data_IF_772980371647
#
_entry.id   IF_772980371647
#
_cell.length_a   1.000
_cell.length_b   1.000
_cell.length_c   1.000
_cell.angle_alpha   90.00
_cell.angle_beta   90.00
_cell.angle_gamma   90.00
#
_symmetry.space_group_name_H-M   'P 1'
#
loop_
_entity.id
_entity.type
_entity.pdbx_description
1 polymer ?
#
# COMPACT_ATOMS: atom_id res chain seq x y z
N UNK A 1 -13.22 -1.28 21.62
CA UNK A 1 -12.40 -0.48 20.52
C UNK A 1 -12.60 0.68 19.57
N UNK A 2 -14.28 0.89 19.51
CA UNK A 2 -14.64 1.59 18.84
C UNK A 2 -14.23 3.53 19.54
N UNK A 3 -14.38 3.51 20.99
CA UNK A 3 -14.33 4.84 21.64
C UNK A 3 -12.24 5.00 21.57
N UNK A 4 -11.46 3.87 21.10
CA UNK A 4 -10.03 4.25 20.70
C UNK A 4 -9.66 4.84 19.51
N UNK A 5 -10.50 4.49 18.49
CA UNK A 5 -10.46 4.54 16.99
C UNK A 5 -10.27 6.19 16.78
N UNK A 6 -9.65 6.86 16.37
CA UNK A 6 -9.54 7.93 15.36
C UNK A 6 -9.92 8.07 14.21
N UNK A 7 -11.27 8.38 13.31
CA UNK A 7 -11.18 8.89 12.42
C UNK A 7 -10.55 9.67 11.39
N UNK A 8 -10.11 9.67 10.22
CA UNK A 8 -8.93 10.85 9.72
C UNK A 8 -9.36 11.05 8.46
N UNK A 9 -10.08 11.67 7.42
CA UNK A 9 -10.10 12.06 6.06
C UNK A 9 -8.92 12.57 5.42
N UNK A 10 -8.36 11.92 4.22
CA UNK A 10 -6.74 12.08 3.71
C UNK A 10 -7.34 12.40 2.31
N UNK A 11 -6.62 13.36 1.83
CA UNK A 11 -6.89 13.64 0.08
C UNK A 11 -6.04 13.16 -0.25
N UNK A 12 -6.80 12.90 -2.06
CA UNK A 12 -5.81 12.60 -3.12
C UNK A 12 -3.91 13.20 -2.96
N UNK A 13 -3.39 12.42 -3.34
CA UNK A 13 -2.07 12.78 -3.46
C UNK A 13 -1.19 12.80 -1.91
N UNK A 14 -2.16 12.76 -0.63
CA UNK A 14 -1.63 12.96 0.89
C UNK A 14 -0.55 11.88 0.99
N UNK A 15 0.13 11.42 2.09
CA UNK A 15 0.97 10.36 3.14
C UNK A 15 0.10 10.39 3.95
N UNK A 16 -0.44 8.90 3.94
CA UNK A 16 -0.98 8.15 5.02
C UNK A 16 -0.08 8.00 6.14
N UNK A 17 1.32 7.24 5.38
CA UNK A 17 2.30 6.95 6.50
C UNK A 17 3.77 7.04 5.16
N UNK A 18 5.02 7.78 6.01
CA UNK A 18 6.25 8.06 5.34
C UNK A 18 7.39 7.21 5.57
N UNK A 19 7.25 6.44 6.35
CA UNK A 19 8.30 5.29 6.76
C UNK A 19 8.24 5.63 7.88
N UNK A 20 9.84 5.69 8.85
CA UNK A 20 10.39 5.31 9.86
C UNK A 20 9.82 6.88 10.96
N UNK A 21 10.21 7.86 10.75
CA UNK A 21 9.44 8.88 10.86
C UNK A 21 7.90 9.25 11.66
N UNK A 22 6.87 8.10 11.17
CA UNK A 22 5.88 8.55 11.73
C UNK A 22 5.04 6.88 12.07
N UNK A 23 5.20 6.51 13.44
CA UNK A 23 4.28 5.68 14.15
C UNK A 23 3.19 5.85 14.37
N UNK A 24 2.43 5.96 13.37
CA UNK A 24 0.72 6.27 13.16
C UNK A 24 -0.02 5.27 14.23
N UNK A 25 0.24 3.86 14.12
CA UNK A 25 -0.50 2.56 13.97
C UNK A 25 -1.25 2.09 13.24
N UNK A 26 -2.03 0.98 13.42
CA UNK A 26 -2.95 0.48 12.65
C UNK A 26 -3.95 1.50 11.75
N UNK A 27 -4.52 1.11 10.57
CA UNK A 27 -5.21 1.61 10.17
C UNK A 27 -6.01 0.60 9.14
N UNK A 28 -7.74 0.79 8.73
CA UNK A 28 -8.47 0.63 8.04
C UNK A 28 -8.69 1.39 7.22
N UNK A 29 -8.80 1.10 6.20
CA UNK A 29 -9.86 1.96 4.89
C UNK A 29 -10.96 1.52 5.26
N UNK A 30 -11.63 2.87 5.19
CA UNK A 30 -13.37 2.57 5.09
C UNK A 30 -13.82 3.12 3.80
N UNK A 31 -12.97 3.84 3.34
CA UNK A 31 -13.78 4.41 1.92
C UNK A 31 -11.98 4.94 1.22
N UNK A 32 -12.25 4.94 -0.28
CA UNK A 32 -11.28 5.46 -0.90
C UNK A 32 -10.39 4.40 -1.60
N UNK A 33 -8.92 4.79 -1.91
CA UNK A 33 -7.74 3.66 -2.52
C UNK A 33 -6.75 4.40 -1.92
N UNK A 34 -5.77 3.94 -1.56
CA UNK A 34 -4.31 4.02 -1.34
C UNK A 34 -3.10 2.97 -1.75
N UNK A 35 -2.08 3.08 -1.90
CA UNK A 35 -1.08 2.44 -2.72
C UNK A 35 -0.08 2.37 -1.60
N UNK A 36 0.59 1.61 -1.39
CA UNK A 36 2.19 0.72 -0.58
C UNK A 36 3.36 0.58 -1.32
N UNK A 37 4.35 1.37 -1.44
CA UNK A 37 5.35 1.12 -2.92
C UNK A 37 6.56 1.54 -1.73
N UNK A 38 7.31 1.03 -2.29
CA UNK A 38 8.95 1.51 -1.76
C UNK A 38 9.47 2.30 -3.13
N UNK A 39 10.72 4.01 -2.04
CA UNK A 39 11.43 4.91 -3.01
C UNK A 39 12.80 4.17 -3.25
N UNK A 40 13.42 4.04 -4.09
CA UNK A 40 14.57 3.77 -4.24
C UNK A 40 15.63 5.23 -4.23
N UNK A 41 16.86 4.86 -3.92
CA UNK A 41 18.06 6.42 -3.28
C UNK A 41 18.31 6.84 -5.08
N UNK A 42 17.50 6.51 -6.11
CA UNK A 42 17.40 7.53 -7.46
C UNK A 42 15.80 7.67 -7.69
N UNK A 43 15.10 8.08 -6.39
CA UNK A 43 13.57 8.57 -6.32
C UNK A 43 12.94 7.91 -6.94
N UNK A 44 13.02 6.40 -7.98
CA UNK A 44 12.03 5.78 -8.49
C UNK A 44 11.54 4.78 -7.16
N UNK A 45 9.84 4.91 -7.80
CA UNK A 45 8.81 4.32 -7.28
C UNK A 45 8.58 2.96 -8.10
N UNK A 46 8.15 1.88 -7.21
CA UNK A 46 7.69 0.62 -7.14
C UNK A 46 6.20 0.41 -6.23
N UNK A 47 5.10 0.41 -6.90
CA UNK A 47 4.31 0.08 -5.73
C UNK A 47 4.08 -1.79 -5.61
N UNK A 48 3.84 -1.94 -4.56
CA UNK A 48 4.07 -3.48 -3.84
C UNK A 48 2.57 -3.71 -4.05
N UNK A 49 1.66 -2.80 -3.50
CA UNK A 49 0.03 -3.46 -3.55
C UNK A 49 -0.87 -2.02 -3.46
N UNK A 50 -2.07 -2.60 -3.82
CA UNK A 50 -2.68 -1.40 -3.20
C UNK A 50 -3.78 -1.67 -2.19
N UNK A 51 -4.45 -0.35 -1.24
CA UNK A 51 -5.26 -0.85 -0.05
C UNK A 51 -6.64 -0.62 -0.79
N UNK A 52 -7.60 -1.77 -0.91
CA UNK A 52 -9.14 -0.80 -1.34
C UNK A 52 -10.01 -1.30 -0.15
N UNK A 53 -11.25 -0.26 -0.52
CA UNK A 53 -11.87 -0.01 0.96
C UNK A 53 -12.07 -1.55 1.23
N UNK A 54 -11.94 -1.07 2.70
CA UNK A 54 -12.05 -2.60 4.48
C UNK A 54 -10.68 -3.43 4.09
N UNK A 55 -9.57 -2.79 3.24
CA UNK A 55 -8.19 -3.16 3.89
C UNK A 55 -7.56 -2.24 4.81
N UNK A 56 -7.07 -3.46 5.40
CA UNK A 56 -6.06 -3.11 6.98
C UNK A 56 -4.88 -2.74 6.82
N UNK A 57 -4.14 -1.84 6.60
CA UNK A 57 -2.61 -1.92 6.89
C UNK A 57 -2.01 -1.93 8.02
N UNK A 58 -1.04 -2.73 8.45
CA UNK A 58 -0.01 -2.80 9.42
C UNK A 58 1.14 -2.42 9.34
N UNK A 59 1.91 -2.21 8.43
CA UNK A 59 2.79 -1.75 8.24
C UNK A 59 3.56 -0.26 8.28
N UNK A 60 2.30 0.45 8.60
CA UNK A 60 2.19 1.56 9.50
C UNK A 60 2.30 2.00 10.60
N UNK A 61 2.47 0.46 11.37
CA UNK A 61 3.13 0.03 13.20
C UNK A 61 4.41 -0.06 13.32
N UNK A 62 5.18 0.10 11.89
CA UNK A 62 6.72 -0.55 11.86
C UNK A 62 6.93 -0.47 12.91
N UNK A 63 6.66 0.67 13.76
CA UNK A 63 7.57 0.90 15.30
C UNK A 63 7.20 -0.37 16.26
N UNK A 64 5.83 -1.47 16.49
CA UNK A 64 5.36 -2.23 17.25
C UNK A 64 6.21 -3.90 16.62
N UNK A 65 6.12 -3.50 14.70
CA UNK A 65 6.64 -4.98 14.30
C UNK A 65 8.03 -4.87 14.45
N UNK A 66 8.48 -5.48 15.39
CA UNK A 66 10.40 -6.09 15.08
C UNK A 66 10.79 -6.34 13.83
N UNK A 67 11.63 -5.46 13.68
CA UNK A 67 12.54 -6.39 12.30
C UNK A 67 12.58 -6.07 10.98
N UNK A 68 11.53 -5.47 10.90
CA UNK A 68 10.98 -4.29 9.61
C UNK A 68 12.22 -3.64 9.65
N UNK A 69 12.97 -4.27 8.10
CA UNK A 69 14.42 -2.72 8.17
C UNK A 69 14.30 -2.22 6.25
N UNK A 70 12.92 -2.10 6.45
CA UNK A 70 12.80 -1.31 4.83
C UNK A 70 11.56 0.06 5.16
N UNK A 71 11.13 1.09 4.51
CA UNK A 71 10.85 2.25 4.26
C UNK A 71 9.51 1.90 3.30
N UNK A 72 8.35 1.86 3.82
CA UNK A 72 7.33 1.67 3.07
C UNK A 72 6.78 3.09 2.68
N UNK A 73 6.23 3.62 2.07
CA UNK A 73 5.18 4.80 2.25
C UNK A 73 3.93 4.60 1.42
N UNK A 74 3.14 5.36 2.10
CA UNK A 74 1.83 4.97 1.70
C UNK A 74 0.99 6.60 1.31
N UNK A 75 0.44 6.40 0.11
CA UNK A 75 -0.15 7.76 -0.34
C UNK A 75 -1.36 7.51 -0.83
N UNK A 76 -2.23 8.35 -0.60
CA UNK A 76 -4.02 7.92 -1.35
C UNK A 76 -3.72 8.42 -2.66
N UNK A 77 -4.22 7.51 -3.51
CA UNK A 77 -5.05 7.39 -4.76
C UNK A 77 -6.29 8.63 -5.11
N UNK A 78 -6.85 8.26 -4.19
CA UNK A 78 -8.39 8.55 -3.96
C UNK A 78 -8.73 9.19 -2.70
N UNK A 79 -9.53 10.03 -2.81
CA UNK A 79 -9.61 10.86 -1.62
C UNK A 79 -10.38 9.45 -0.52
N UNK A 80 -9.29 9.55 0.77
CA UNK A 80 -9.83 8.17 1.87
C UNK A 80 -10.02 9.20 3.18
N UNK A 81 -10.90 7.61 4.01
CA UNK A 81 -10.94 7.74 4.95
C UNK A 81 -10.82 6.91 5.69
N UNK A 82 -10.07 6.96 6.78
CA UNK A 82 -9.30 5.66 7.40
C UNK A 82 -9.50 5.63 9.27
N UNK A 83 -10.10 4.62 9.57
CA UNK A 83 -10.03 4.38 11.01
C UNK A 83 -8.89 4.13 11.75
N UNK A 84 -7.90 5.05 12.40
CA UNK A 84 -6.75 5.22 12.92
C UNK A 84 -6.84 4.17 14.86
N UNK A 85 -6.34 3.04 14.94
CA UNK A 85 -5.90 2.66 15.83
C UNK A 85 -4.57 2.83 16.69
N UNK A 86 -4.27 3.69 17.29
CA UNK A 86 -2.77 3.91 18.62
C UNK A 86 -2.00 2.65 18.51
N UNK A 87 -0.41 2.53 17.93
CA UNK A 87 0.33 1.72 18.12
C UNK A 87 0.44 0.96 19.23
N UNK A 88 0.36 1.52 20.33
CA UNK A 88 0.47 1.00 21.53
C UNK A 88 -1.38 0.32 22.22
N UNK A 89 -2.16 0.63 21.76
CA UNK A 89 -3.14 0.03 21.62
C UNK A 89 -3.37 -0.97 21.16
N UNK A 90 -2.87 -1.47 19.76
CA UNK A 90 -2.31 -2.31 19.00
C UNK A 90 -1.59 -3.39 19.15
N UNK A 91 -0.90 -3.12 20.10
CA UNK A 91 0.21 -3.90 20.98
C UNK A 91 -0.26 -4.83 21.90
N UNK A 92 -1.20 -3.93 22.61
CA UNK A 92 -1.88 -4.37 23.96
C UNK A 92 -2.51 -5.35 23.71
N UNK A 93 -3.54 -5.39 22.37
CA UNK A 93 -4.65 -6.36 21.58
C UNK A 93 -3.98 -7.62 21.02
N UNK A 94 -3.27 -7.29 20.29
CA UNK A 94 -1.76 -8.45 20.06
C UNK A 94 -1.61 -9.47 20.99
N UNK A 95 -1.36 -8.88 22.12
CA UNK A 95 -0.61 -9.76 23.34
C UNK A 95 -2.11 -10.57 24.08
N UNK A 96 -3.73 -9.73 24.09
CA UNK A 96 -4.49 -10.40 24.62
C UNK A 96 -5.40 -11.02 23.80
N UNK A 97 -5.16 -11.00 22.44
CA UNK A 97 -6.54 -11.58 21.97
C UNK A 97 -5.84 -12.58 20.54
N UNK A 98 -5.81 -13.28 21.04
CA UNK A 98 -5.52 -14.95 20.02
C UNK A 98 -6.27 -14.45 18.35
N UNK A 99 -7.17 -14.60 18.40
CA UNK A 99 -8.25 -14.30 17.31
C UNK A 99 -7.79 -13.13 16.65
N UNK A 100 -7.34 -11.73 16.81
CA UNK A 100 -5.93 -10.77 16.73
C UNK A 100 -5.54 -10.65 15.80
N UNK A 101 -4.20 -11.50 16.83
CA UNK A 101 -3.20 -11.85 16.51
C UNK A 101 -3.42 -13.02 15.28
N UNK A 102 -3.95 -13.91 15.23
CA UNK A 102 -3.92 -14.84 13.53
C UNK A 102 -4.94 -14.04 12.77
N UNK A 103 -5.86 -13.07 13.06
CA UNK A 103 -6.03 -12.57 11.45
C UNK A 103 -5.09 -11.32 11.01
N UNK A 104 -4.10 -10.84 11.85
CA UNK A 104 -3.17 -9.83 11.78
C UNK A 104 -2.33 -10.86 10.53
N UNK A 105 -1.36 -12.20 11.34
CA UNK A 105 -0.63 -13.25 10.37
C UNK A 105 -1.21 -13.41 9.02
N UNK A 106 -2.36 -13.78 8.80
CA UNK A 106 -3.22 -13.96 7.53
C UNK A 106 -3.10 -12.47 7.13
N UNK A 107 -3.25 -11.11 7.41
CA UNK A 107 -3.10 -10.61 6.31
C UNK A 107 -1.62 -9.85 6.20
N UNK A 108 -0.27 -9.97 6.97
CA UNK A 108 1.02 -10.57 6.58
C UNK A 108 1.16 -11.44 5.74
N UNK A 109 1.19 -12.60 6.12
CA UNK A 109 1.11 -13.08 4.76
C UNK A 109 0.41 -13.43 3.73
N UNK A 110 -0.75 -12.59 3.36
CA UNK A 110 -1.46 -12.57 2.33
C UNK A 110 -0.28 -10.92 1.64
N UNK A 111 0.38 -10.13 2.18
CA UNK A 111 0.89 -8.85 1.93
C UNK A 111 2.14 -9.21 1.62
N UNK A 112 2.70 -10.28 2.17
CA UNK A 112 3.97 -11.31 1.61
C UNK A 112 4.01 -11.41 0.25
N UNK A 113 2.63 -12.78 -0.01
CA UNK A 113 2.50 -12.91 -1.17
C UNK A 113 2.74 -12.02 -2.38
N UNK A 114 1.97 -10.47 -2.05
CA UNK A 114 1.68 -9.55 -2.83
C UNK A 114 2.84 -9.01 -3.28
N UNK A 115 3.74 -9.12 -2.29
CA UNK A 115 5.47 -8.63 -2.40
C UNK A 115 5.79 -9.26 -3.42
N UNK A 116 5.75 -10.94 -3.11
CA UNK A 116 6.72 -11.72 -3.95
C UNK A 116 6.27 -11.67 -5.30
N UNK A 117 5.02 -11.94 -5.55
CA UNK A 117 4.72 -11.68 -6.81
C UNK A 117 4.77 -10.45 -7.40
N UNK A 118 5.32 -9.36 -7.20
CA UNK A 118 5.78 -8.32 -7.72
C UNK A 118 7.22 -8.30 -8.16
N UNK A 119 7.97 -9.06 -7.04
CA UNK A 119 9.24 -9.59 -7.25
C UNK A 119 9.83 -10.28 -8.11
N UNK A 120 8.65 -11.40 -8.51
CA UNK A 120 8.58 -12.24 -9.61
C UNK A 120 8.69 -11.52 -10.55
N UNK A 121 7.33 -10.88 -10.90
CA UNK A 121 6.90 -10.00 -12.04
C UNK A 121 8.15 -9.08 -12.82
N UNK A 122 9.16 -8.25 -11.80
CA UNK A 122 10.01 -7.38 -11.76
C UNK A 122 11.61 -8.11 -12.07
N UNK A 123 11.79 -9.31 -11.98
CA UNK A 123 12.57 -10.43 -12.22
C UNK A 123 12.35 -10.61 -13.07
N UNK A 124 11.47 -11.70 -13.81
CA UNK A 124 11.37 -12.47 -14.70
C UNK A 124 10.13 -12.32 -15.77
N UNK A 125 9.57 -11.13 -15.77
CA UNK A 125 8.31 -10.89 -16.80
C UNK A 125 9.10 -9.03 -17.86
N UNK A 126 8.85 -9.10 -18.62
CA UNK A 126 9.03 -7.81 -19.21
C UNK A 126 8.10 -7.01 -19.10
N UNK A 127 8.86 -5.31 -19.73
CA UNK A 127 8.22 -4.31 -19.16
C UNK A 127 7.02 -4.39 -19.86
N UNK A 128 6.66 -4.92 -21.28
CA UNK A 128 5.59 -4.69 -21.88
C UNK A 128 4.35 -5.28 -21.61
N UNK A 129 4.84 -6.66 -20.94
CA UNK A 129 3.74 -7.85 -20.08
C UNK A 129 3.31 -6.69 -19.03
N UNK A 130 4.01 -6.41 -17.94
CA UNK A 130 3.72 -5.99 -16.76
C UNK A 130 3.25 -4.80 -16.96
N UNK A 131 3.10 -3.72 -18.20
CA UNK A 131 2.21 -2.70 -18.29
C UNK A 131 0.74 -3.24 -18.60
N UNK A 132 0.66 -4.03 -19.41
CA UNK A 132 -0.24 -4.80 -19.83
C UNK A 132 -1.29 -5.28 -18.84
N UNK A 133 -0.90 -5.94 -18.10
CA UNK A 133 -0.86 -6.23 -16.64
C UNK A 133 -1.76 -5.18 -15.58
N UNK A 134 -0.55 -4.18 -15.49
CA UNK A 134 -1.21 -3.02 -14.85
C UNK A 134 -2.35 -2.25 -15.49
N UNK A 135 -2.63 -2.18 -16.57
CA UNK A 135 -3.65 -1.36 -17.14
C UNK A 135 -4.93 -2.41 -17.15
N UNK A 136 -4.64 -3.88 -16.87
CA UNK A 136 -6.05 -4.68 -17.01
C UNK A 136 -6.30 -4.53 -15.55
N UNK A 137 -5.61 -4.70 -14.66
CA UNK A 137 -5.83 -4.26 -12.80
C UNK A 137 -6.47 -2.56 -12.82
N UNK A 138 -5.93 -1.95 -13.57
CA UNK A 138 -6.58 -0.30 -13.36
C UNK A 138 -8.15 -0.86 -14.07
N UNK A 139 -8.08 -0.85 -14.79
CA UNK A 139 -9.73 -1.15 -15.88
C UNK A 139 -10.53 -1.52 -14.89
N UNK A 140 -10.12 -2.65 -13.95
CA UNK A 140 -10.75 -3.35 -13.04
C UNK A 140 -10.96 -2.85 -11.92
N UNK A 141 -10.38 -2.50 -11.17
CA UNK A 141 -9.99 -0.86 -10.34
C UNK A 141 -11.14 0.27 -10.83
N UNK A 142 -11.31 1.20 -11.83
CA UNK A 142 -11.88 2.05 -11.84
C UNK A 142 -12.98 1.71 -12.82
N UNK A 143 -13.56 0.51 -13.05
CA UNK A 143 -14.82 -0.46 -13.55
C UNK A 143 -15.22 0.30 -14.69
N UNK A 144 -13.93 0.70 -15.42
CA UNK A 144 -13.59 1.52 -16.73
C UNK A 144 -12.81 1.25 -17.90
N UNK A 145 -13.20 1.06 -18.78
CA UNK A 145 -12.51 0.97 -19.93
C UNK A 145 -11.62 1.80 -20.93
N UNK A 146 -11.87 3.22 -20.08
CA UNK A 146 -11.23 4.45 -20.18
C UNK A 146 -10.59 5.01 -19.40
N UNK A 147 -9.02 4.93 -19.44
CA UNK A 147 -8.41 5.13 -18.45
C UNK A 147 -7.33 6.32 -18.46
N UNK A 148 -7.77 7.28 -17.47
CA UNK A 148 -7.21 8.52 -17.17
C UNK A 148 -5.87 8.39 -15.98
N UNK A 149 -4.83 8.30 -16.94
CA UNK A 149 -3.33 7.90 -15.81
C UNK A 149 -2.41 8.41 -16.82
N UNK A 150 -1.38 9.07 -15.85
CA UNK A 150 -0.13 9.84 -17.04
C UNK A 150 0.99 8.49 -16.71
N UNK A 151 1.72 8.83 -17.90
CA UNK A 151 2.73 8.08 -18.13
C UNK A 151 3.90 8.07 -17.01
N UNK A 152 3.46 9.04 -15.99
CA UNK A 152 4.81 9.49 -14.96
C UNK A 152 4.12 8.51 -13.64
N UNK A 153 2.77 8.71 -13.46
CA UNK A 153 1.69 7.60 -12.96
C UNK A 153 2.12 6.04 -12.80
N UNK A 154 2.65 5.82 -14.28
CA UNK A 154 2.75 4.22 -14.58
C UNK A 154 3.58 4.47 -14.50
N UNK A 155 4.68 5.22 -14.65
CA UNK A 155 6.35 4.84 -14.63
C UNK A 155 6.39 4.38 -13.34
N UNK A 156 5.77 4.73 -12.01
CA UNK A 156 6.29 5.21 -10.60
C UNK A 156 5.28 3.46 -10.13
N UNK A 157 4.72 2.97 -10.62
CA UNK A 157 3.48 1.86 -10.58
C UNK A 157 4.85 0.82 -10.64
N UNK A 158 5.14 0.81 -11.87
CA UNK A 158 6.21 -0.04 -12.53
C UNK A 158 7.32 -0.45 -11.96
N UNK A 159 8.07 0.52 -11.83
CA UNK A 159 9.02 0.90 -10.77
C UNK A 159 10.36 1.22 -11.70
N UNK A 160 10.09 2.29 -13.09
CA UNK A 160 11.06 2.42 -14.54
C UNK A 160 10.88 3.58 -14.76
N UNK A 161 11.33 3.85 -15.59
CA UNK A 161 11.61 5.85 -16.15
C UNK A 161 10.46 5.81 -17.07
N UNK A 162 10.05 7.48 -16.77
CA UNK A 162 8.49 8.12 -17.62
C UNK A 162 9.20 7.53 -18.58
N UNK A 163 10.32 8.00 -19.51
CA UNK A 163 10.82 7.87 -20.65
C UNK A 163 10.44 6.74 -21.60
N UNK A 164 10.77 5.64 -20.91
CA UNK A 164 10.26 4.09 -21.18
C UNK A 164 9.04 4.02 -21.24
N UNK A 165 8.70 4.56 -20.34
CA UNK A 165 6.95 4.35 -20.96
C UNK A 165 6.16 4.81 -21.65
N UNK A 166 7.23 5.89 -22.06
CA UNK A 166 6.36 7.27 -23.25
C UNK A 166 6.72 6.71 -24.63
N UNK A 167 7.62 5.77 -24.56
CA UNK A 167 8.03 5.10 -26.01
C UNK A 167 7.53 3.57 -26.45
N UNK A 168 6.45 3.35 -25.45
CA UNK A 168 6.17 2.03 -25.86
C UNK A 168 4.31 2.26 -25.73
#
# INVERSE_FOLDING_TARGET
LERTMTERSVKRGEYLYQGDRDCTGVFWLRYGQARVFLISGTEKQITLYRLLERDSCFLSASCVIKNINFDVFIQAEKDCRILLLPANVYQDLMEKSFPLATYCNQILASRFSDVMWVMEQTIFTSLDRRLALFLLEQKAIDESSDLHITHEAISNHLGTAREVVTRM
#
